data_IF_931828712680
#
_entry.id   IF_931828712680
#
_cell.length_a   1.000
_cell.length_b   1.000
_cell.length_c   1.000
_cell.angle_alpha   90.00
_cell.angle_beta   90.00
_cell.angle_gamma   90.00
#
_symmetry.space_group_name_H-M   'P 1'
#
loop_
_entity.id
_entity.type
_entity.pdbx_description
1 polymer ?
#
# COMPACT_ATOMS: atom_id res chain seq x y z
N UNK A 1 -2.14 20.03 -14.47
CA UNK A 1 -0.53 20.07 -13.62
C UNK A 1 -0.33 20.63 -14.11
N UNK A 2 0.58 21.63 -13.44
CA UNK A 2 1.74 22.51 -13.78
C UNK A 2 2.83 21.90 -13.39
N UNK A 3 3.78 21.72 -14.13
CA UNK A 3 5.30 21.29 -13.65
C UNK A 3 5.93 21.71 -12.66
N UNK A 4 5.61 23.00 -12.24
CA UNK A 4 5.92 23.72 -11.02
C UNK A 4 5.35 22.99 -9.88
N UNK A 5 4.22 22.80 -9.97
CA UNK A 5 3.49 22.20 -8.83
C UNK A 5 3.92 20.70 -8.42
N UNK A 6 4.42 20.19 -9.57
CA UNK A 6 4.92 18.74 -9.38
C UNK A 6 6.64 18.87 -8.44
N UNK A 7 7.18 20.23 -9.15
CA UNK A 7 8.29 20.25 -8.49
C UNK A 7 8.62 20.58 -6.86
N UNK A 8 7.40 21.17 -6.41
CA UNK A 8 7.01 21.83 -5.43
C UNK A 8 6.93 20.20 -4.61
N UNK A 9 6.05 19.96 -4.93
CA UNK A 9 5.46 18.50 -4.31
C UNK A 9 6.85 17.27 -4.34
N UNK A 10 7.82 17.38 -4.49
CA UNK A 10 9.38 16.78 -4.99
C UNK A 10 9.81 16.99 -3.50
N UNK A 11 9.52 18.16 -3.81
CA UNK A 11 11.10 19.04 -2.75
C UNK A 11 10.28 18.59 -0.64
N UNK A 12 11.29 18.60 -0.40
CA UNK A 12 11.57 18.46 1.13
C UNK A 12 10.01 18.36 2.17
N UNK A 13 9.62 17.60 2.40
CA UNK A 13 8.18 17.66 3.10
C UNK A 13 6.78 17.39 1.92
N UNK A 14 7.11 17.42 0.82
CA UNK A 14 6.21 17.67 -0.02
C UNK A 14 5.26 15.74 -0.16
N UNK A 15 4.53 15.63 -0.93
CA UNK A 15 3.72 14.36 -0.46
C UNK A 15 4.46 13.56 -1.96
N UNK A 16 4.92 14.00 -2.91
CA UNK A 16 6.04 13.36 -3.77
C UNK A 16 7.13 13.01 -3.39
N UNK A 17 7.76 13.39 -2.73
CA UNK A 17 9.07 13.53 -1.67
C UNK A 17 8.48 12.23 -1.02
N UNK A 18 7.26 12.32 -0.21
CA UNK A 18 6.94 10.72 0.76
C UNK A 18 7.40 9.58 0.00
N UNK A 19 6.48 9.62 -1.17
CA UNK A 19 6.44 8.18 -2.57
C UNK A 19 8.11 7.86 -2.82
N UNK A 20 9.05 9.10 -3.01
CA UNK A 20 10.31 8.73 -3.58
C UNK A 20 11.12 8.31 -2.38
N UNK A 21 11.00 8.77 -0.99
CA UNK A 21 11.57 8.31 -0.11
C UNK A 21 11.81 6.44 0.21
N UNK A 22 10.35 5.86 -0.36
CA UNK A 22 9.94 5.04 -0.56
C UNK A 22 11.27 4.08 -1.21
N UNK A 23 10.98 4.31 -3.18
CA UNK A 23 12.23 4.31 -3.37
C UNK A 23 13.33 3.00 -2.87
N UNK A 24 13.62 1.93 -3.36
CA UNK A 24 14.73 1.20 -3.06
C UNK A 24 13.78 -0.53 -3.23
N UNK A 25 15.30 -1.55 -2.66
CA UNK A 25 14.88 -3.04 -2.91
C UNK A 25 14.66 -3.21 -0.99
N UNK A 26 13.69 -3.77 -0.73
CA UNK A 26 13.38 -4.02 0.50
C UNK A 26 12.91 -5.73 0.71
N UNK A 27 13.02 -5.95 2.13
CA UNK A 27 13.34 -7.34 2.51
C UNK A 27 12.47 -7.35 3.83
N UNK A 28 11.87 -8.40 4.16
CA UNK A 28 10.65 -8.06 5.59
C UNK A 28 9.90 -9.17 5.84
N UNK A 29 8.73 -9.65 6.18
CA UNK A 29 7.97 -10.45 7.23
C UNK A 29 6.58 -9.77 7.13
N UNK A 30 6.10 -10.47 5.84
CA UNK A 30 4.55 -10.49 6.00
C UNK A 30 3.72 -11.54 6.91
N UNK A 31 2.98 -10.75 7.76
CA UNK A 31 1.90 -11.35 8.23
C UNK A 31 0.20 -11.16 8.57
N UNK A 32 -0.50 -12.10 8.45
CA UNK A 32 -1.73 -12.40 7.96
C UNK A 32 -2.62 -12.37 9.00
N UNK A 33 -3.87 -12.25 9.21
CA UNK A 33 -4.73 -12.65 10.56
C UNK A 33 -6.27 -12.86 9.62
N UNK A 34 -6.80 -13.96 10.28
CA UNK A 34 -8.24 -14.15 9.48
C UNK A 34 -8.93 -13.66 10.85
N UNK A 35 -8.49 -13.77 12.16
CA UNK A 35 -9.12 -13.27 13.04
C UNK A 35 -8.36 -12.20 14.15
N UNK A 36 -9.19 -11.32 14.78
CA UNK A 36 -8.49 -10.75 15.52
C UNK A 36 -7.16 -11.19 16.97
N UNK A 37 -5.92 -10.34 16.35
CA UNK A 37 -5.15 -10.90 17.49
C UNK A 37 -4.67 -12.31 17.19
N UNK A 38 -4.57 -12.87 16.34
CA UNK A 38 -3.94 -13.97 16.19
C UNK A 38 -3.56 -14.38 14.58
N UNK A 39 -2.23 -14.32 14.47
CA UNK A 39 -1.61 -14.64 13.09
C UNK A 39 -1.84 -16.28 12.47
N UNK A 40 -2.29 -15.63 11.63
CA UNK A 40 -3.04 -17.07 10.79
C UNK A 40 -1.85 -17.56 9.82
N UNK A 41 -1.07 -16.73 9.34
CA UNK A 41 0.03 -16.92 8.21
C UNK A 41 1.24 -15.68 8.52
N UNK A 42 2.54 -16.54 8.92
CA UNK A 42 3.88 -15.68 8.58
C UNK A 42 4.72 -15.95 7.18
N UNK A 43 5.30 -15.28 6.41
CA UNK A 43 6.07 -15.36 5.61
C UNK A 43 7.21 -14.34 5.33
N UNK A 44 8.54 -14.90 4.74
CA UNK A 44 9.39 -13.72 4.65
C UNK A 44 8.94 -12.58 3.27
N UNK A 45 9.01 -11.83 2.79
CA UNK A 45 8.60 -11.16 1.58
C UNK A 45 9.75 -9.72 1.04
N UNK A 46 10.18 -9.97 -0.09
CA UNK A 46 10.51 -9.15 -0.98
C UNK A 46 9.86 -8.22 -1.73
N UNK A 47 10.85 -6.89 -1.98
CA UNK A 47 9.80 -5.96 -2.65
C UNK A 47 10.63 -4.51 -3.15
N UNK A 48 9.84 -4.32 -4.47
CA UNK A 48 11.23 -3.16 -4.86
C UNK A 48 10.23 -2.01 -5.45
N UNK A 49 10.24 -0.83 -4.63
CA UNK A 49 9.75 0.66 -5.16
C UNK A 49 10.80 1.13 -6.05
N UNK A 50 10.24 1.84 -7.19
CA UNK A 50 10.45 2.24 -8.48
C UNK A 50 9.92 3.22 -8.54
N UNK A 51 10.51 4.57 -8.62
CA UNK A 51 10.09 5.69 -9.41
C UNK A 51 9.91 5.77 -10.66
N UNK A 52 8.54 6.12 -11.08
CA UNK A 52 8.36 6.18 -12.92
C UNK A 52 7.61 7.33 -13.18
N UNK A 53 7.74 7.67 -14.36
CA UNK A 53 6.95 8.33 -15.16
C UNK A 53 7.64 9.79 -14.39
N UNK A 54 8.71 10.37 -14.08
CA UNK A 54 9.16 11.68 -14.00
C UNK A 54 9.12 11.97 -12.42
N UNK A 55 8.95 10.82 -11.31
CA UNK A 55 8.60 11.11 -10.50
C UNK A 55 7.35 10.95 -9.86
N UNK A 56 6.31 11.02 -10.98
CA UNK A 56 4.87 11.58 -10.84
C UNK A 56 4.29 9.98 -9.49
N UNK A 57 4.89 8.98 -10.01
CA UNK A 57 4.21 7.64 -9.30
C UNK A 57 5.70 6.77 -8.84
N UNK A 58 5.26 5.76 -7.63
CA UNK A 58 6.05 4.87 -7.21
C UNK A 58 5.20 3.36 -7.66
N UNK A 59 6.09 3.05 -8.36
CA UNK A 59 5.47 1.54 -8.77
C UNK A 59 6.11 0.90 -7.17
N UNK A 60 5.55 -0.31 -6.57
CA UNK A 60 5.61 -1.44 -5.45
C UNK A 60 5.10 -3.06 -6.42
N UNK A 61 6.42 -3.51 -6.47
CA UNK A 61 6.15 -4.57 -6.79
C UNK A 61 7.13 -5.99 -5.67
N UNK A 62 6.45 -7.12 -5.42
CA UNK A 62 6.86 -7.58 -3.91
C UNK A 62 6.01 -9.24 -4.54
N UNK A 63 7.11 -10.21 -3.99
CA UNK A 63 7.01 -11.30 -3.64
C UNK A 63 6.95 -11.74 -2.30
N UNK A 64 5.78 -12.80 -2.21
CA UNK A 64 5.44 -13.54 -0.35
C UNK A 64 5.49 -15.12 -0.86
N UNK A 65 5.03 -15.59 0.43
CA UNK A 65 3.85 -16.83 0.29
C UNK A 65 2.68 -16.32 1.14
N UNK A 66 1.72 -17.48 0.54
CA UNK A 66 0.53 -17.57 2.11
C UNK A 66 0.32 -18.67 2.04
N UNK A 67 0.36 -19.82 3.35
CA UNK A 67 -0.06 -20.68 3.45
C UNK A 67 0.66 -22.13 2.21
N UNK A 68 2.16 -21.51 2.29
CA UNK A 68 3.13 -22.45 1.40
C UNK A 68 3.02 -21.79 -0.04
N UNK A 69 1.91 -20.98 -0.61
CA UNK A 69 1.84 -20.74 -2.22
C UNK A 69 2.90 -19.46 -2.73
N UNK A 70 3.15 -19.61 -3.42
CA UNK A 70 3.58 -18.31 -3.80
C UNK A 70 2.40 -17.18 -4.00
N UNK A 71 2.73 -15.83 -3.64
CA UNK A 71 2.07 -14.63 -3.94
C UNK A 71 2.93 -13.76 -4.28
N UNK A 72 2.49 -13.05 -5.41
CA UNK A 72 3.05 -11.81 -6.09
C UNK A 72 1.68 -10.84 -6.37
N UNK A 73 2.66 -9.47 -6.11
CA UNK A 73 1.41 -7.96 -5.80
C UNK A 73 2.57 -7.16 -6.85
N UNK A 74 1.74 -5.98 -6.66
CA UNK A 74 2.00 -5.07 -7.50
C UNK A 74 0.77 -3.56 -6.61
N UNK A 75 1.62 -2.71 -6.50
CA UNK A 75 0.97 -1.45 -6.24
C UNK A 75 1.05 0.08 -7.30
N UNK A 76 0.60 0.98 -7.68
CA UNK A 76 1.14 2.05 -8.20
C UNK A 76 0.67 3.09 -7.39
N UNK A 77 1.91 3.93 -6.75
CA UNK A 77 1.38 4.77 -6.10
C UNK A 77 1.61 6.50 -6.47
N UNK A 78 0.82 7.38 -5.87
CA UNK A 78 0.91 8.27 -6.50
C UNK A 78 0.05 9.59 -5.53
N UNK A 79 -0.07 10.77 -5.74
CA UNK A 79 -0.21 12.11 -5.38
C UNK A 79 -1.12 12.85 -6.61
N UNK A 80 -2.25 13.25 -5.79
CA UNK A 80 -3.38 13.78 -7.18
C UNK A 80 -3.22 15.02 -6.46
N UNK A 81 -2.80 16.26 -7.11
CA UNK A 81 -2.34 17.43 -6.83
C UNK A 81 -3.68 18.52 -6.68
N UNK A 82 -4.53 18.56 -7.92
CA UNK A 82 -5.52 19.35 -7.70
C UNK A 82 -6.45 18.66 -6.31
N UNK A 83 -6.64 17.63 -6.09
CA UNK A 83 -7.56 16.47 -5.75
C UNK A 83 -7.00 16.64 -3.98
N UNK A 84 -5.46 16.74 -3.97
CA UNK A 84 -5.01 16.79 -2.72
C UNK A 84 -4.93 15.43 -1.87
N UNK A 85 -4.84 14.24 -2.73
CA UNK A 85 -5.10 12.89 -1.50
C UNK A 85 -3.85 12.04 -2.55
N UNK A 86 -3.75 11.33 -1.12
CA UNK A 86 -3.19 9.66 -2.20
C UNK A 86 -3.98 9.35 -2.89
N UNK A 87 -3.23 8.55 -4.40
CA UNK A 87 -3.92 6.97 -5.06
C UNK A 87 -3.38 6.29 -5.13
N UNK A 88 -3.74 4.56 -5.09
CA UNK A 88 -3.27 3.72 -4.87
C UNK A 88 -4.37 2.69 -6.06
N UNK A 89 -3.19 2.14 -7.03
CA UNK A 89 -4.02 1.14 -7.40
C UNK A 89 -2.96 -0.24 -7.49
N UNK A 90 -4.31 -1.37 -6.34
CA UNK A 90 -3.30 -2.20 -5.88
C UNK A 90 -4.15 -3.81 -6.66
N UNK A 91 -3.00 -4.71 -6.94
CA UNK A 91 -3.48 -6.07 -7.46
C UNK A 91 -2.81 -7.09 -7.33
N UNK A 92 -2.94 -8.35 -6.42
CA UNK A 92 -1.75 -9.41 -6.39
C UNK A 92 -2.34 -10.71 -7.19
N UNK A 93 -1.92 -12.06 -6.47
CA UNK A 93 -2.40 -13.18 -7.11
C UNK A 93 -3.20 -14.05 -5.84
N UNK A 94 -3.93 -12.80 -4.68
CA UNK A 94 -4.63 -13.53 -3.46
C UNK A 94 -6.10 -13.63 -3.29
N UNK A 95 -6.05 -11.98 -2.96
CA UNK A 95 -6.84 -10.94 -2.45
C UNK A 95 -7.72 -10.40 -3.33
N UNK A 96 -7.54 -9.62 -4.69
CA UNK A 96 -8.46 -8.95 -5.74
C UNK A 96 -8.60 -10.44 -6.77
N UNK A 97 -8.55 -11.16 -7.02
CA UNK A 97 -9.03 -11.64 -8.06
C UNK A 97 -7.86 -11.67 -9.13
N UNK A 98 -9.12 -11.28 -9.95
CA UNK A 98 -8.87 -10.25 -11.19
C UNK A 98 -9.46 -8.56 -11.17
N UNK A 99 -9.57 -8.43 -10.18
CA UNK A 99 -10.28 -6.90 -10.55
C UNK A 99 -9.27 -6.17 -9.72
N UNK A 100 -9.12 -5.03 -10.19
CA UNK A 100 -8.06 -3.35 -10.03
C UNK A 100 -8.68 -2.82 -8.86
N UNK A 101 -8.42 -2.98 -7.43
CA UNK A 101 -8.41 -2.27 -6.48
C UNK A 101 -8.03 -0.69 -6.43
N UNK A 102 -8.79 0.75 -6.62
CA UNK A 102 -8.42 1.80 -6.65
C UNK A 102 -9.09 2.40 -5.17
N UNK A 103 -7.89 2.97 -4.87
CA UNK A 103 -7.86 3.59 -3.66
C UNK A 103 -7.24 4.98 -3.64
N UNK A 104 -8.30 5.43 -2.33
CA UNK A 104 -8.15 6.89 -2.12
C UNK A 104 -7.78 8.06 -0.95
N UNK A 105 -7.15 8.30 -1.09
CA UNK A 105 -6.55 8.86 0.62
C UNK A 105 -6.76 10.29 0.94
N UNK A 106 -6.77 10.57 2.60
CA UNK A 106 -6.08 12.08 2.61
C UNK A 106 -4.93 12.59 2.12
N UNK A 107 -4.71 13.69 2.66
CA UNK A 107 -3.47 14.80 2.55
C UNK A 107 -3.05 13.94 3.78
N UNK A 108 -2.26 13.13 2.99
CA UNK A 108 -1.42 12.13 4.47
C UNK A 108 -0.34 12.92 4.62
N UNK A 109 0.51 12.81 5.87
CA UNK A 109 1.50 13.76 6.71
C UNK A 109 2.86 13.10 5.85
N UNK A 110 3.76 13.74 6.47
CA UNK A 110 5.09 13.72 5.73
C UNK A 110 5.44 12.16 6.00
N UNK A 111 5.22 10.98 7.26
CA UNK A 111 5.55 9.85 7.37
C UNK A 111 4.58 9.05 7.11
N UNK A 112 3.36 9.21 6.78
CA UNK A 112 2.20 8.23 6.65
C UNK A 112 1.21 8.55 5.71
N UNK A 113 0.89 7.74 5.07
CA UNK A 113 -0.38 8.30 4.75
C UNK A 113 -1.40 6.96 4.76
N UNK A 114 -2.91 7.16 4.47
CA UNK A 114 -3.68 5.64 4.60
C UNK A 114 -4.69 5.71 3.11
N UNK A 115 -5.02 5.33 2.41
CA UNK A 115 -5.63 4.54 1.28
C UNK A 115 -7.07 3.93 1.30
N UNK A 116 -8.34 4.21 1.09
CA UNK A 116 -9.38 3.40 0.89
C UNK A 116 -10.24 2.54 -0.11
N UNK A 117 -9.97 1.77 -0.60
CA UNK A 117 -10.76 1.60 -2.06
C UNK A 117 -12.25 0.15 -0.98
N UNK A 118 -12.77 -0.64 -2.23
CA UNK A 118 -13.62 -1.99 -1.79
C UNK A 118 -13.65 -2.83 -2.71
N UNK A 119 -13.99 -3.36 -2.30
CA UNK A 119 -14.18 -4.86 -3.62
C UNK A 119 -15.33 -5.79 -2.72
N UNK A 120 -15.70 -6.38 -4.38
CA UNK A 120 -16.60 -7.31 -4.05
C UNK A 120 -16.37 -8.52 -3.28
N UNK A 121 -16.97 -9.12 -1.95
CA UNK A 121 -17.08 -10.20 -1.28
C UNK A 121 -17.51 -11.42 -1.57
N UNK A 122 -18.37 -11.03 -2.74
CA UNK A 122 -19.34 -12.14 -3.12
C UNK A 122 -20.29 -11.28 -4.31
N UNK A 123 -20.93 -12.51 -4.81
CA UNK A 123 -22.02 -11.82 -5.83
C UNK A 123 -23.29 -10.95 -5.45
N UNK A 124 -23.72 -11.87 -4.13
CA UNK A 124 -25.03 -10.96 -3.28
C UNK A 124 -23.98 -10.39 -2.08
N UNK A 125 -22.99 -10.16 -2.01
CA UNK A 125 -22.60 -9.28 -0.79
C UNK A 125 -22.52 -8.02 -0.97
N UNK A 126 -23.01 -7.25 -0.37
CA UNK A 126 -22.45 -5.47 -0.02
C UNK A 126 -21.34 -5.62 -0.51
N UNK A 127 -20.50 -4.10 -0.97
CA UNK A 127 -18.92 -4.27 -0.87
C UNK A 127 -18.43 -4.04 0.25
N UNK A 128 -16.78 -4.47 0.53
CA UNK A 128 -16.23 -4.35 1.82
C UNK A 128 -15.09 -3.54 1.36
N UNK A 129 -14.85 -2.28 2.46
CA UNK A 129 -13.89 -1.59 2.52
C UNK A 129 -12.78 -2.31 2.45
N UNK A 130 -11.39 -1.74 1.78
CA UNK A 130 -10.45 -2.28 2.22
C UNK A 130 -9.39 -0.93 2.12
N UNK A 131 -8.50 -1.09 3.15
CA UNK A 131 -7.51 0.48 3.71
C UNK A 131 -6.58 -0.38 3.71
N UNK A 132 -5.32 0.90 3.45
CA UNK A 132 -4.37 0.42 3.43
C UNK A 132 -3.49 1.29 3.58
N UNK A 133 -2.78 1.41 4.93
CA UNK A 133 -2.19 2.23 5.88
C UNK A 133 -0.44 2.08 5.37
N UNK A 134 0.27 3.33 4.91
CA UNK A 134 1.43 2.69 4.89
C UNK A 134 2.71 3.93 5.86
N UNK A 135 3.48 3.16 6.51
CA UNK A 135 4.29 4.28 7.47
C UNK A 135 5.97 3.87 7.28
N UNK A 136 6.64 4.86 7.16
CA UNK A 136 8.01 5.21 7.18
C UNK A 136 8.12 5.21 8.83
N UNK A 137 8.90 4.02 9.59
CA UNK A 137 8.88 4.28 10.84
C UNK A 137 10.70 4.17 10.88
N UNK A 138 11.26 4.84 9.59
CA UNK A 138 12.47 5.19 9.86
C UNK A 138 13.20 5.40 8.67
N UNK A 139 14.36 5.82 8.24
CA UNK A 139 15.05 6.10 6.80
C UNK A 139 14.98 4.76 5.74
N UNK A 140 14.85 3.78 6.75
CA UNK A 140 15.25 2.34 6.06
C UNK A 140 14.09 1.10 6.77
N UNK A 141 12.85 1.89 7.30
CA UNK A 141 11.92 0.78 7.95
C UNK A 141 10.40 1.43 7.56
N UNK A 142 9.94 0.83 6.48
CA UNK A 142 8.81 0.77 6.35
C UNK A 142 7.28 -0.49 6.60
N UNK A 143 6.06 0.19 7.03
CA UNK A 143 5.02 -0.80 7.78
C UNK A 143 3.81 -0.24 6.66
N UNK A 144 3.58 -1.28 5.86
CA UNK A 144 2.86 -1.54 5.23
C UNK A 144 1.09 -2.60 5.74
N UNK A 145 0.09 -2.02 6.53
CA UNK A 145 -1.12 -2.37 6.92
C UNK A 145 -2.43 -2.55 6.23
N UNK A 146 -2.91 -3.65 5.88
CA UNK A 146 -3.73 -3.67 4.95
C UNK A 146 -5.18 -3.81 6.09
N UNK A 147 -6.25 -3.02 6.10
CA UNK A 147 -7.84 -3.68 6.97
C UNK A 147 -8.87 -4.07 5.84
N UNK A 148 -9.09 -4.91 6.65
CA UNK A 148 -10.38 -5.33 5.92
C UNK A 148 -11.41 -4.80 6.59
N UNK A 149 -12.67 -4.37 5.83
CA UNK A 149 -14.03 -3.62 6.67
C UNK A 149 -15.01 -4.13 5.76
N UNK A 150 -15.49 -4.97 6.81
CA UNK A 150 -17.19 -5.59 6.87
C UNK A 150 -18.19 -4.33 6.76
N UNK A 151 -19.20 -4.31 5.84
CA UNK A 151 -20.04 -3.35 5.90
C UNK A 151 -20.84 -3.30 7.71
N UNK A 152 -20.80 -1.75 8.11
CA UNK A 152 -20.80 -1.37 9.32
C UNK A 152 -20.18 -1.75 10.17
N UNK A 153 -18.68 -2.36 10.53
CA UNK A 153 -18.15 -3.09 11.22
C UNK A 153 -16.84 -2.01 11.27
N UNK A 154 -16.32 -1.82 12.49
CA UNK A 154 -14.99 -1.58 12.39
C UNK A 154 -13.69 -2.02 11.77
N UNK A 155 -13.09 -1.23 11.07
CA UNK A 155 -12.02 -1.50 10.44
C UNK A 155 -10.91 -2.98 11.21
N UNK A 156 -10.86 -4.11 10.53
CA UNK A 156 -10.05 -5.20 11.01
C UNK A 156 -8.82 -5.83 10.51
N UNK A 157 -7.41 -5.66 11.16
CA UNK A 157 -6.14 -5.95 10.65
C UNK A 157 -6.43 -7.15 9.56
N UNK A 158 -6.00 -7.01 8.35
CA UNK A 158 -5.57 -8.07 7.68
C UNK A 158 -4.25 -8.55 7.43
N UNK A 159 -3.76 -7.82 6.77
CA UNK A 159 -2.15 -7.76 6.78
C UNK A 159 -1.16 -6.68 7.39
N UNK A 160 -0.34 -7.42 7.38
CA UNK A 160 1.38 -6.44 8.10
C UNK A 160 2.18 -6.69 6.85
N UNK A 161 2.90 -5.65 6.89
CA UNK A 161 4.33 -6.12 6.12
C UNK A 161 5.21 -5.51 7.04
N UNK A 162 6.18 -5.38 7.34
CA UNK A 162 7.51 -4.86 8.13
C UNK A 162 8.48 -5.37 6.64
N UNK A 163 8.65 -3.69 6.64
CA UNK A 163 10.02 -4.35 5.96
C UNK A 163 11.48 -3.49 6.48
N UNK A 164 12.77 -3.55 5.90
CA UNK A 164 13.77 -3.13 5.77
C UNK A 164 14.37 -2.90 4.77
N UNK A 165 15.07 -1.62 4.38
CA UNK A 165 15.14 -1.24 3.21
C UNK A 165 17.26 -2.33 3.04
N UNK A 166 16.80 -3.31 1.81
CA UNK A 166 18.34 -3.72 1.71
C UNK A 166 19.71 -2.67 1.10
N UNK A 167 20.71 -2.84 1.63
CA UNK A 167 21.49 -1.82 1.49
C UNK A 167 22.26 -1.82 -0.05
#
# INVERSE_FOLDING_TARGET
MSQELLQQSLSVGGPHHFLTQCVGVWEGTARTWFEPDKVADESPISGTFRSVLDGRFVVHEYTSAMGGKPLTGMATLGYHLDGRRFTMGWVDTFHVGTDLMTLQGEAGVSDRFSVLGSYSAGEQSPRWGWRIDMSRTGPDALVITHFNIEPGEAPQKAIEIQYRRRG
#
